data_IF_708094912295
#
_entry.id   IF_708094912295
#
_cell.length_a   1.000
_cell.length_b   1.000
_cell.length_c   1.000
_cell.angle_alpha   90.00
_cell.angle_beta   90.00
_cell.angle_gamma   90.00
#
_symmetry.space_group_name_H-M   'P 1'
#
loop_
_entity.id
_entity.type
_entity.pdbx_description
1 polymer ?
#
# COMPACT_ATOMS: atom_id res chain seq x y z
N UNK A 1 -6.94 -4.02 9.93
CA UNK A 1 -6.13 -3.06 8.54
C UNK A 1 -5.77 -1.88 8.80
N UNK A 2 -4.41 -1.28 8.35
CA UNK A 2 -4.00 0.24 8.68
C UNK A 2 -3.88 1.02 7.24
N UNK A 3 -4.70 1.80 7.53
CA UNK A 3 -4.21 3.15 6.22
C UNK A 3 -5.60 3.30 5.70
N UNK A 4 -5.87 4.18 4.27
CA UNK A 4 -6.90 4.14 3.84
C UNK A 4 -7.89 5.47 4.60
N UNK A 5 -8.85 5.25 3.99
CA UNK A 5 -10.15 6.32 4.65
C UNK A 5 -11.15 5.67 5.16
N UNK A 6 -11.61 6.22 6.31
CA UNK A 6 -12.68 5.33 7.19
C UNK A 6 -13.98 5.07 6.59
N UNK A 7 -14.04 5.51 5.52
CA UNK A 7 -15.31 5.22 3.95
C UNK A 7 -14.89 4.30 3.93
N UNK A 8 -13.55 3.84 3.06
CA UNK A 8 -12.80 2.52 2.10
C UNK A 8 -12.81 1.26 3.21
N UNK A 9 -12.23 1.60 4.27
CA UNK A 9 -12.28 0.35 5.75
C UNK A 9 -13.28 -0.02 6.07
N UNK A 10 -14.74 0.84 6.10
CA UNK A 10 -16.06 0.27 6.32
C UNK A 10 -16.75 -0.61 5.55
N UNK A 11 -16.32 -0.15 4.53
CA UNK A 11 -16.58 -1.26 3.03
C UNK A 11 -16.04 -2.39 3.01
N UNK A 12 -14.40 -2.35 3.51
CA UNK A 12 -13.49 -3.25 3.71
C UNK A 12 -14.24 -4.17 4.46
N UNK A 13 -14.84 -3.59 5.99
CA UNK A 13 -14.94 -4.64 6.95
C UNK A 13 -16.45 -5.49 6.34
N UNK A 14 -17.64 -4.45 5.88
CA UNK A 14 -18.63 -5.07 5.52
C UNK A 14 -18.21 -6.49 4.23
N UNK A 15 -17.57 -5.87 3.09
CA UNK A 15 -17.15 -7.21 2.69
C UNK A 15 -16.23 -8.13 3.15
N UNK A 16 -15.51 -8.23 3.85
CA UNK A 16 -14.84 -9.02 4.79
C UNK A 16 -16.13 -10.00 5.46
N UNK A 17 -16.48 -9.35 6.55
CA UNK A 17 -17.59 -10.06 7.15
C UNK A 17 -18.91 -11.03 6.12
N UNK A 18 -18.81 -10.81 5.30
CA UNK A 18 -19.86 -11.41 4.25
C UNK A 18 -19.25 -12.70 3.48
N UNK A 19 -17.85 -12.42 3.20
CA UNK A 19 -17.23 -13.13 2.65
C UNK A 19 -16.02 -14.05 3.45
N UNK A 20 -15.82 -13.74 4.51
CA UNK A 20 -15.10 -14.40 5.62
C UNK A 20 -15.67 -13.73 7.09
N UNK A 21 -16.71 -14.66 7.41
CA UNK A 21 -17.74 -14.73 8.24
C UNK A 21 -17.13 -14.90 9.99
N UNK A 22 -15.73 -15.34 9.71
CA UNK A 22 -15.00 -16.35 10.97
C UNK A 22 -13.61 -15.23 11.25
N UNK A 23 -13.42 -14.30 10.91
CA UNK A 23 -12.50 -13.60 10.55
C UNK A 23 -12.69 -11.91 11.29
N UNK A 24 -11.83 -12.01 12.39
CA UNK A 24 -12.35 -10.58 13.57
C UNK A 24 -11.71 -9.70 12.40
N UNK A 25 -12.19 -8.42 12.43
CA UNK A 25 -11.33 -7.37 11.44
C UNK A 25 -11.06 -6.34 12.67
N UNK A 26 -10.19 -5.68 12.74
CA UNK A 26 -9.69 -4.35 13.17
C UNK A 26 -9.45 -3.61 12.40
N UNK A 27 -9.53 -2.27 12.65
CA UNK A 27 -9.48 -1.14 11.31
C UNK A 27 -8.55 0.14 12.12
N UNK A 28 -7.69 0.51 11.20
CA UNK A 28 -7.07 1.77 12.01
C UNK A 28 -6.88 2.58 10.68
N UNK A 29 -7.71 4.09 10.84
CA UNK A 29 -7.87 5.59 9.79
C UNK A 29 -6.66 6.06 9.83
N UNK A 30 -5.37 6.39 9.82
CA UNK A 30 -4.54 7.89 10.01
C UNK A 30 -5.02 9.07 9.55
N UNK A 31 -4.40 10.05 9.78
CA UNK A 31 -4.94 11.40 8.68
C UNK A 31 -3.87 11.12 7.53
N UNK A 32 -4.88 11.39 6.43
CA UNK A 32 -4.24 11.63 5.13
C UNK A 32 -3.21 12.54 4.54
N UNK A 33 -2.23 12.46 5.16
CA UNK A 33 -1.03 13.51 4.66
C UNK A 33 0.56 13.04 4.23
N UNK A 34 1.76 13.81 3.83
CA UNK A 34 2.77 13.36 3.17
C UNK A 34 3.37 12.24 4.59
N UNK A 35 3.49 13.00 5.62
CA UNK A 35 4.24 12.48 6.95
C UNK A 35 3.73 12.22 7.91
N UNK A 36 4.00 11.73 8.96
CA UNK A 36 3.19 11.26 10.60
C UNK A 36 4.06 11.83 11.15
N UNK A 37 3.19 12.25 12.51
CA UNK A 37 4.25 13.00 13.60
C UNK A 37 4.56 11.98 13.84
N UNK A 38 5.56 12.29 15.25
CA UNK A 38 5.57 10.93 16.33
C UNK A 38 4.43 10.15 16.82
N UNK A 39 3.61 11.31 17.57
CA UNK A 39 2.42 11.19 18.31
C UNK A 39 0.95 10.23 17.25
N UNK A 40 1.22 10.20 16.06
CA UNK A 40 0.46 9.53 15.13
C UNK A 40 1.39 8.29 14.77
N UNK A 41 2.37 8.29 14.50
CA UNK A 41 3.05 6.93 14.33
C UNK A 41 3.02 6.40 15.71
N UNK A 42 3.02 6.35 16.98
CA UNK A 42 2.82 5.89 18.28
C UNK A 42 0.92 5.62 18.64
N UNK A 43 0.47 6.31 17.77
CA UNK A 43 -0.99 5.81 18.03
C UNK A 43 -1.08 4.65 16.91
N UNK A 44 -0.98 4.72 15.78
CA UNK A 44 -1.39 3.56 14.61
C UNK A 44 -0.31 2.49 15.29
N UNK A 45 1.00 2.56 15.69
CA UNK A 45 1.92 1.25 16.48
C UNK A 45 1.14 0.72 17.72
N UNK A 46 0.26 1.46 18.76
CA UNK A 46 -0.42 1.42 19.52
C UNK A 46 -1.96 0.34 19.09
N UNK A 47 -2.56 0.74 18.20
CA UNK A 47 -3.54 0.08 17.55
C UNK A 47 -3.39 -0.89 17.00
N UNK A 48 -2.12 -0.98 15.99
CA UNK A 48 -1.62 -2.54 15.34
C UNK A 48 -1.27 -3.45 16.61
N UNK A 49 -0.71 -2.83 17.97
CA UNK A 49 -0.13 -3.88 19.00
C UNK A 49 -1.27 -4.22 19.83
N UNK A 50 -2.82 -3.13 20.17
CA UNK A 50 -3.62 -3.93 20.52
C UNK A 50 -4.29 -4.58 20.03
N UNK A 51 -4.58 -4.52 19.00
CA UNK A 51 -4.99 -5.08 17.79
C UNK A 51 -4.49 -6.64 17.87
N UNK A 52 -3.43 -6.92 18.35
CA UNK A 52 -2.37 -8.05 17.87
C UNK A 52 -2.91 -9.11 17.03
N UNK A 53 -3.04 -8.84 15.76
CA UNK A 53 -3.45 -9.14 14.53
C UNK A 53 -2.91 -10.69 14.08
N UNK A 54 -3.08 -11.58 13.44
CA UNK A 54 -2.74 -12.77 12.88
C UNK A 54 -2.09 -12.26 11.07
N UNK A 55 -2.57 -11.57 10.59
CA UNK A 55 -2.33 -10.84 9.51
C UNK A 55 -2.74 -8.98 9.27
N UNK A 56 -1.32 -8.50 8.99
CA UNK A 56 -1.41 -7.25 9.03
C UNK A 56 -1.34 -6.63 7.89
N UNK A 57 -2.58 -5.70 7.02
CA UNK A 57 -2.58 -5.07 5.56
C UNK A 57 -2.39 -3.90 6.34
N UNK A 58 -1.61 -3.14 5.11
CA UNK A 58 -0.90 -1.45 5.20
C UNK A 58 -1.26 -1.13 4.26
N UNK A 59 -2.36 -0.52 4.13
CA UNK A 59 -2.85 0.57 3.00
C UNK A 59 -2.73 1.99 2.85
N UNK A 60 -1.68 2.34 2.77
CA UNK A 60 -1.06 3.74 2.28
C UNK A 60 -0.69 3.80 0.89
N UNK A 61 -0.18 5.46 0.61
CA UNK A 61 0.56 5.59 -0.33
C UNK A 61 2.17 5.19 -1.09
N UNK A 62 2.21 4.28 -1.55
CA UNK A 62 4.03 4.01 -1.79
C UNK A 62 4.76 5.18 -2.18
N UNK A 63 5.35 5.50 -1.79
CA UNK A 63 6.66 4.51 -0.86
C UNK A 63 6.25 4.72 0.74
N UNK A 64 5.38 5.21 1.12
CA UNK A 64 5.21 5.79 2.37
C UNK A 64 4.86 4.45 3.12
N UNK A 65 3.84 3.38 2.93
CA UNK A 65 3.88 2.24 3.63
C UNK A 65 5.00 1.55 3.97
N UNK A 66 5.86 1.27 2.75
CA UNK A 66 7.20 0.44 2.80
C UNK A 66 7.71 0.95 4.34
N UNK A 67 8.24 2.60 3.59
CA UNK A 67 8.88 3.24 5.11
C UNK A 67 8.46 3.20 5.81
N UNK A 68 7.03 2.98 6.35
CA UNK A 68 6.59 3.24 7.81
C UNK A 68 6.27 2.09 8.22
N UNK A 69 6.08 0.90 7.83
CA UNK A 69 6.23 -0.41 8.32
C UNK A 69 8.07 -0.86 8.34
N UNK A 70 8.92 -0.54 7.53
CA UNK A 70 10.56 -0.76 8.06
C UNK A 70 10.37 -0.33 9.03
N UNK A 71 10.62 1.85 9.14
CA UNK A 71 10.84 2.34 10.17
C UNK A 71 10.63 1.93 11.73
N UNK A 72 8.92 1.41 11.71
CA UNK A 72 8.39 0.66 12.85
C UNK A 72 8.59 -0.77 13.13
N UNK A 73 9.27 -1.80 12.01
CA UNK A 73 8.81 -2.90 12.62
C UNK A 73 9.45 -3.60 14.06
N UNK A 74 10.39 -2.97 14.71
CA UNK A 74 10.80 -3.47 15.54
C UNK A 74 9.64 -2.55 17.02
N UNK A 75 9.47 -1.70 16.85
CA UNK A 75 8.05 -1.22 18.01
C UNK A 75 6.84 -1.91 17.38
N UNK A 76 6.57 -2.93 16.45
CA UNK A 76 5.69 -3.77 16.09
C UNK A 76 5.33 -4.89 17.35
N UNK A 77 4.76 -4.95 18.22
CA UNK A 77 5.35 -5.75 19.33
C UNK A 77 3.77 -7.14 18.91
N UNK A 78 4.35 -7.87 17.31
CA UNK A 78 3.20 -8.74 16.81
C UNK A 78 4.15 -9.63 16.29
N UNK A 79 3.37 -10.70 16.57
CA UNK A 79 3.76 -12.18 15.24
C UNK A 79 3.16 -12.62 14.28
N UNK A 80 3.19 -12.06 13.26
CA UNK A 80 2.16 -11.61 11.96
C UNK A 80 2.91 -11.37 10.85
N UNK A 81 1.83 -12.33 9.37
CA UNK A 81 3.12 -10.90 8.36
C UNK A 81 1.77 -10.00 8.48
N UNK A 82 2.94 -9.01 7.49
CA UNK A 82 3.25 -7.83 7.31
C UNK A 82 3.13 -7.62 5.92
N UNK A 83 2.18 -7.10 5.44
CA UNK A 83 1.68 -6.60 3.89
C UNK A 83 1.40 -5.56 3.39
N UNK A 84 2.35 -4.73 2.62
CA UNK A 84 2.05 -3.21 2.26
C UNK A 84 1.33 -3.48 0.96
N UNK A 85 0.00 -3.16 0.64
CA UNK A 85 -0.78 -3.40 -0.57
C UNK A 85 -1.19 -2.10 -1.29
N UNK A 86 -1.27 -1.26 -0.53
CA UNK A 86 -1.69 0.58 -0.83
C UNK A 86 -3.08 0.47 -1.98
N UNK A 87 -3.22 0.63 -2.79
CA UNK A 87 -4.41 0.99 -3.67
C UNK A 87 -5.54 -0.48 -3.78
N UNK A 88 -4.97 -2.00 -3.17
CA UNK A 88 -5.51 -2.98 -2.73
C UNK A 88 -7.08 -2.74 -2.17
N UNK A 89 -7.02 -1.58 -0.96
CA UNK A 89 -8.14 -1.47 -0.53
C UNK A 89 -9.36 -0.76 -0.90
N UNK A 90 -8.95 -0.29 -1.73
CA UNK A 90 -9.97 0.78 -3.24
C UNK A 90 -11.10 -0.59 -3.56
N UNK A 91 -9.44 -1.07 -4.56
CA UNK A 91 -10.63 -2.06 -5.43
C UNK A 91 -11.11 -3.28 -4.24
N UNK A 92 -11.04 -3.98 -2.95
CA UNK A 92 -11.47 -4.64 -2.30
C UNK A 92 -12.51 -4.25 -2.08
N UNK A 93 -12.87 -2.75 -1.65
CA UNK A 93 -14.10 -1.90 -1.21
C UNK A 93 -14.71 -1.68 -2.44
N UNK A 94 -14.24 -1.85 -3.64
CA UNK A 94 -15.17 -1.22 -4.58
C UNK A 94 -15.10 0.17 -4.92
N UNK A 95 -14.15 1.32 -4.67
CA UNK A 95 -14.61 2.14 -4.68
C UNK A 95 -13.71 2.54 -5.72
N UNK A 96 -12.88 2.35 -6.37
CA UNK A 96 -12.08 2.35 -7.68
C UNK A 96 -12.02 0.81 -8.40
N UNK A 97 -12.84 1.12 -9.78
CA UNK A 97 -12.77 -0.29 -10.66
C UNK A 97 -11.84 -0.23 -11.11
N UNK A 98 -11.62 -1.84 -10.88
CA UNK A 98 -10.00 -2.35 -12.10
C UNK A 98 -10.42 -1.89 -13.30
N UNK A 99 -9.25 -2.09 -14.28
CA UNK A 99 -9.51 -2.36 -15.15
C UNK A 99 -9.89 -3.38 -15.89
N UNK A 100 -11.06 -2.98 -17.19
CA UNK A 100 -11.78 -4.36 -17.59
C UNK A 100 -10.96 -5.99 -18.01
N UNK A 101 -11.08 -6.73 -17.43
CA UNK A 101 -10.84 -8.16 -18.14
C UNK A 101 -9.70 -8.38 -19.13
N UNK A 102 -9.89 -7.67 -20.14
CA UNK A 102 -9.27 -7.53 -21.12
C UNK A 102 -7.97 -6.72 -21.01
N UNK A 103 -7.80 -5.77 -20.72
CA UNK A 103 -6.46 -5.15 -19.83
C UNK A 103 -6.06 -5.60 -18.69
N UNK A 104 -6.43 -6.57 -17.89
CA UNK A 104 -5.87 -7.30 -17.43
C UNK A 104 -5.42 -8.50 -17.79
N UNK A 105 -5.66 -9.23 -18.59
CA UNK A 105 -5.03 -10.55 -19.88
C UNK A 105 -3.93 -10.03 -20.18
N UNK A 106 -3.59 -9.38 -20.43
CA UNK A 106 -3.09 -8.30 -21.52
C UNK A 106 -1.60 -7.64 -20.94
N UNK A 107 -1.95 -7.74 -19.60
CA UNK A 107 -0.60 -6.56 -18.48
C UNK A 107 -1.10 -5.10 -18.65
N UNK A 108 -2.14 -4.88 -19.31
CA UNK A 108 -2.47 -3.24 -19.79
C UNK A 108 -2.76 -2.54 -19.26
N UNK A 109 -2.86 -3.15 -17.64
CA UNK A 109 -3.72 -2.78 -16.41
C UNK A 109 -3.45 -0.76 -16.45
N UNK A 110 -2.11 -0.81 -16.32
CA UNK A 110 -1.19 0.05 -16.02
C UNK A 110 -1.43 1.00 -16.89
N UNK A 111 -1.43 0.78 -18.33
CA UNK A 111 -2.13 2.19 -19.51
C UNK A 111 -3.69 2.18 -19.32
N UNK A 112 -4.57 1.36 -18.91
CA UNK A 112 -5.95 1.80 -18.63
C UNK A 112 -5.82 2.67 -17.25
N UNK A 113 -4.95 2.34 -16.00
CA UNK A 113 -4.80 3.52 -15.15
C UNK A 113 -4.27 4.78 -15.45
N UNK A 114 -3.31 4.66 -16.64
CA UNK A 114 -2.59 6.45 -17.08
C UNK A 114 -3.54 6.90 -17.98
N UNK A 115 -4.28 6.05 -18.45
CA UNK A 115 -5.78 7.24 -19.61
C UNK A 115 -6.63 7.64 -18.42
N UNK A 116 -7.03 7.00 -17.45
CA UNK A 116 -8.08 7.36 -16.77
C UNK A 116 -7.50 8.64 -15.48
N UNK A 117 -6.45 8.61 -14.90
CA UNK A 117 -6.07 9.30 -14.24
C UNK A 117 -3.90 9.78 -14.70
N UNK A 118 -4.30 10.64 -15.95
CA UNK A 118 -2.93 11.12 -16.54
C UNK A 118 -2.37 11.92 -15.53
N UNK A 119 -2.58 13.01 -15.20
CA UNK A 119 -1.87 13.67 -13.68
C UNK A 119 -1.19 13.16 -12.92
N UNK A 120 -1.30 11.62 -12.58
CA UNK A 120 -1.29 11.20 -10.98
C UNK A 120 0.03 10.59 -11.49
N UNK A 121 -0.57 9.62 -13.12
CA UNK A 121 0.17 8.57 -13.27
C UNK A 121 1.56 8.78 -14.03
N UNK A 122 1.50 9.28 -14.68
CA UNK A 122 2.68 9.70 -16.03
C UNK A 122 3.77 9.62 -15.30
N UNK A 123 4.27 10.53 -14.09
CA UNK A 123 5.45 11.20 -13.36
C UNK A 123 5.98 9.00 -13.02
N UNK A 124 4.96 8.03 -12.43
CA UNK A 124 4.99 7.36 -12.08
C UNK A 124 5.72 6.00 -13.32
N UNK A 125 4.68 6.34 -14.45
CA UNK A 125 5.40 5.28 -14.99
C UNK A 125 6.14 5.68 -16.36
N UNK A 126 6.41 6.81 -16.57
CA UNK A 126 7.27 7.24 -17.98
C UNK A 126 8.21 7.75 -16.99
N UNK A 127 8.41 8.54 -15.58
CA UNK A 127 9.94 9.00 -15.27
C UNK A 127 10.46 7.72 -14.59
N UNK A 128 9.58 7.04 -13.37
CA UNK A 128 9.91 6.00 -12.73
C UNK A 128 10.48 4.61 -13.58
N UNK A 129 9.63 4.49 -14.23
CA UNK A 129 9.95 3.18 -15.20
C UNK A 129 11.58 3.68 -16.00
N UNK A 130 11.61 4.79 -17.24
CA UNK A 130 12.89 5.10 -17.70
C UNK A 130 13.83 5.56 -16.46
N UNK A 131 13.90 5.47 -14.69
CA UNK A 131 14.80 5.93 -14.08
C UNK A 131 14.89 4.08 -13.59
N UNK A 132 14.43 3.70 -13.53
CA UNK A 132 14.34 1.62 -12.94
C UNK A 132 15.35 1.18 -14.01
N UNK A 133 15.34 1.77 -15.39
CA UNK A 133 15.74 0.68 -16.70
C UNK A 133 17.10 1.02 -16.69
N UNK A 134 17.03 2.78 -16.47
CA UNK A 134 18.72 3.53 -16.12
C UNK A 134 19.93 2.77 -14.77
N UNK A 135 18.91 2.60 -13.68
CA UNK A 135 19.31 2.04 -12.48
C UNK A 135 20.28 0.44 -13.03
N UNK A 136 19.10 -0.11 -13.80
CA UNK A 136 19.09 -1.75 -14.61
C UNK A 136 20.62 -1.56 -14.96
N UNK A 137 20.32 -0.79 -15.87
CA UNK A 137 21.60 -0.62 -17.01
C UNK A 137 23.04 -0.15 -16.50
N UNK A 138 22.89 0.55 -14.95
CA UNK A 138 24.63 1.03 -15.00
C UNK A 138 24.60 -0.39 -13.98
N UNK A 139 23.40 -0.86 -13.05
CA UNK A 139 24.05 -2.10 -12.56
C UNK A 139 24.90 -2.99 -13.55
N UNK A 140 24.20 -3.43 -14.38
CA UNK A 140 25.07 -4.48 -15.16
C UNK A 140 25.95 -4.10 -15.94
N UNK A 141 26.72 -2.70 -16.00
CA UNK A 141 28.03 -2.42 -16.35
C UNK A 141 28.70 -2.19 -15.53
N UNK A 142 28.51 -2.55 -14.08
CA UNK A 142 29.44 -2.46 -13.04
C UNK A 142 30.04 -0.95 -12.44
N UNK A 143 28.91 0.38 -12.80
CA UNK A 143 28.70 1.78 -12.59
C UNK A 143 28.29 1.80 -10.85
N UNK A 144 27.50 0.86 -10.17
CA UNK A 144 27.46 1.06 -8.69
C UNK A 144 28.21 0.77 -7.89
N UNK A 145 29.52 1.75 -7.74
CA UNK A 145 29.52 1.67 -6.45
C UNK A 145 28.93 2.14 -5.13
N UNK A 146 30.02 1.14 -4.33
CA UNK A 146 29.22 1.17 -3.17
C UNK A 146 28.72 2.45 -2.24
N UNK A 147 27.37 2.59 -1.94
CA UNK A 147 27.24 3.52 -1.01
C UNK A 147 27.27 2.79 0.57
N UNK A 148 28.50 2.83 0.99
CA UNK A 148 28.39 2.80 2.57
C UNK A 148 27.29 3.42 3.12
#
# INVERSE_FOLDING_TARGET
FLGSSKKTLSLVCEKVKTVYPNIQVKTYSPPYKSSFTEEENREMINAVNMANPDLLWIGMTAPKQEKWAYEHLNELNVHCHIGTIGAVFDFFAGTVQRAPQWWQRNGLEWAYRLLKEPKRMWRRYIIGNVLFLWNILKEKNGMIMDHN
#
